data_IF_231626421667
#
_entry.id   IF_231626421667
#
_cell.length_a   1.000
_cell.length_b   1.000
_cell.length_c   1.000
_cell.angle_alpha   90.00
_cell.angle_beta   90.00
_cell.angle_gamma   90.00
#
_symmetry.space_group_name_H-M   'P 1'
#
loop_
_entity.id
_entity.type
_entity.pdbx_description
1 polymer ?
#
# COMPACT_ATOMS: atom_id res chain seq x y z
N UNK A 1 1.51 8.08 8.91
CA UNK A 1 0.51 7.42 10.13
C UNK A 1 0.63 6.29 10.75
N UNK A 2 1.52 6.11 11.76
CA UNK A 2 1.78 4.40 12.33
C UNK A 2 1.89 3.37 11.32
N UNK A 3 2.75 3.56 9.83
CA UNK A 3 3.06 2.82 8.98
C UNK A 3 1.76 2.45 7.93
N UNK A 4 0.79 3.29 8.20
CA UNK A 4 -0.12 2.67 6.75
C UNK A 4 0.22 3.39 5.77
N UNK A 5 0.33 3.14 4.74
CA UNK A 5 0.69 3.51 3.42
C UNK A 5 -0.23 4.15 2.90
N UNK A 6 0.10 4.94 1.42
CA UNK A 6 -1.07 6.13 1.07
C UNK A 6 -1.38 7.12 1.65
N UNK A 7 -0.56 7.50 3.31
CA UNK A 7 -0.72 8.49 4.37
C UNK A 7 0.18 9.17 4.72
N UNK A 8 0.33 10.32 4.91
CA UNK A 8 1.52 11.07 6.05
C UNK A 8 1.55 11.23 6.95
N UNK A 9 2.79 11.09 8.25
CA UNK A 9 2.13 11.40 9.38
C UNK A 9 2.22 12.33 9.82
N UNK A 10 0.86 12.99 10.24
CA UNK A 10 0.33 14.22 10.59
C UNK A 10 1.14 15.46 11.65
N UNK A 11 2.03 14.19 12.22
CA UNK A 11 3.56 15.10 13.24
C UNK A 11 4.52 15.41 12.65
N UNK A 12 5.19 14.34 12.07
CA UNK A 12 6.32 14.41 11.34
C UNK A 12 6.45 14.77 10.51
N UNK A 13 5.61 14.51 9.41
CA UNK A 13 5.40 15.51 8.17
C UNK A 13 4.00 15.83 7.77
N UNK A 14 3.85 17.15 8.56
CA UNK A 14 2.73 17.65 8.46
C UNK A 14 2.54 18.54 7.15
N UNK A 15 3.18 19.46 6.59
CA UNK A 15 3.36 19.78 5.52
C UNK A 15 3.91 18.75 4.18
N UNK A 16 3.58 17.61 3.86
CA UNK A 16 4.74 17.03 2.50
C UNK A 16 4.56 17.88 1.67
N UNK A 17 3.99 18.90 1.12
CA UNK A 17 4.09 19.37 0.03
C UNK A 17 5.26 20.70 -0.05
N UNK A 18 4.99 21.33 1.26
CA UNK A 18 6.01 22.19 1.71
C UNK A 18 7.94 21.38 1.72
N UNK A 19 7.62 20.32 2.48
CA UNK A 19 8.69 19.94 2.06
C UNK A 19 9.71 19.64 0.67
N UNK A 20 8.30 18.55 -0.06
CA UNK A 20 8.88 18.52 -1.42
C UNK A 20 9.20 19.47 -2.11
N UNK A 21 8.53 20.67 -1.73
CA UNK A 21 8.92 21.84 -2.86
C UNK A 21 9.91 22.26 -2.53
N UNK A 22 10.49 22.88 -1.06
CA UNK A 22 12.12 22.74 -0.84
C UNK A 22 13.15 21.63 -1.10
N UNK A 23 12.87 20.37 -1.10
CA UNK A 23 13.94 19.53 -1.57
C UNK A 23 14.20 19.71 -3.08
N UNK A 24 13.02 19.75 -4.00
CA UNK A 24 13.20 19.84 -5.27
C UNK A 24 13.80 21.32 -5.50
N UNK A 25 13.92 22.66 -4.78
CA UNK A 25 14.80 23.56 -5.08
C UNK A 25 16.22 23.59 -5.06
N UNK A 26 16.23 22.85 -4.10
CA UNK A 26 17.53 22.25 -3.55
C UNK A 26 18.30 21.63 -4.90
N UNK A 27 17.44 20.85 -5.73
CA UNK A 27 17.43 19.84 -6.98
C UNK A 27 17.75 18.21 -6.91
N UNK A 28 17.27 18.44 -5.31
CA UNK A 28 16.83 16.83 -5.19
C UNK A 28 15.55 16.14 -5.62
N UNK A 29 15.17 15.05 -6.17
CA UNK A 29 14.00 14.23 -6.45
C UNK A 29 13.82 13.33 -5.19
N UNK A 30 12.22 13.45 -5.16
CA UNK A 30 11.68 12.63 -3.99
C UNK A 30 11.45 10.81 -4.05
N UNK A 31 11.66 10.14 -3.70
CA UNK A 31 11.20 9.13 -3.41
C UNK A 31 10.76 8.39 -2.07
N UNK A 32 9.36 7.82 -2.20
CA UNK A 32 8.40 7.61 -1.26
C UNK A 32 8.66 6.02 -1.11
N UNK A 33 8.57 5.24 0.09
CA UNK A 33 8.68 3.80 0.55
C UNK A 33 7.10 3.49 -0.13
N UNK A 34 6.72 2.16 -0.70
CA UNK A 34 5.48 1.43 -0.56
C UNK A 34 5.26 -0.05 -0.69
N UNK A 35 5.09 -0.28 0.62
CA UNK A 35 4.94 -1.97 0.91
C UNK A 35 3.47 -2.20 0.20
N UNK A 36 3.41 -3.82 0.25
CA UNK A 36 1.92 -4.23 -0.33
C UNK A 36 1.10 -4.25 0.70
N UNK A 37 1.41 -4.15 2.14
CA UNK A 37 0.52 -4.27 3.30
C UNK A 37 -0.26 -3.46 3.57
N UNK A 38 -1.77 -3.57 3.35
CA UNK A 38 -3.27 -2.87 3.86
C UNK A 38 -3.52 -2.73 5.22
N UNK A 39 -3.10 -2.31 6.18
CA UNK A 39 -3.92 -2.02 7.15
C UNK A 39 -4.68 -2.65 7.61
N UNK A 40 -5.14 -3.59 8.40
CA UNK A 40 -7.22 -3.92 8.48
C UNK A 40 -7.04 -3.34 9.63
N UNK A 41 -8.06 -1.68 8.87
CA UNK A 41 -8.25 -0.68 10.11
C UNK A 41 -9.67 0.12 9.31
N UNK A 42 -10.90 -0.74 9.63
CA UNK A 42 -12.34 0.30 9.64
C UNK A 42 -12.06 1.98 9.73
N UNK A 43 -12.20 2.75 8.74
CA UNK A 43 -12.13 4.32 8.78
C UNK A 43 -10.83 4.48 7.98
N UNK A 44 -9.85 3.41 7.64
CA UNK A 44 -8.97 4.01 6.79
C UNK A 44 -9.34 3.76 5.17
N UNK A 45 -9.71 5.03 4.71
CA UNK A 45 -10.17 5.03 3.03
C UNK A 45 -9.23 3.87 2.70
N UNK A 46 -7.58 3.85 2.30
CA UNK A 46 -7.57 2.65 1.43
C UNK A 46 -7.87 1.26 1.64
N UNK A 47 -7.61 1.00 2.97
CA UNK A 47 -9.17 -0.37 3.56
C UNK A 47 -9.80 -1.01 3.29
N UNK A 48 -10.77 0.53 3.72
CA UNK A 48 -12.01 0.61 3.41
C UNK A 48 -12.76 0.37 1.45
N UNK A 49 -11.66 1.41 0.86
CA UNK A 49 -11.77 0.74 -0.75
C UNK A 49 -11.82 -0.44 -0.78
N UNK A 50 -10.11 -1.15 -0.78
CA UNK A 50 -10.05 -2.57 -1.25
C UNK A 50 -10.82 -3.45 -0.55
N UNK A 51 -11.63 -3.51 0.68
CA UNK A 51 -12.81 -3.91 1.03
C UNK A 51 -13.82 -4.11 -0.19
N UNK A 52 -13.81 -3.25 -0.74
CA UNK A 52 -15.34 -2.20 -1.63
C UNK A 52 -15.13 -3.05 -2.84
N UNK A 53 -13.97 -3.58 -2.99
CA UNK A 53 -13.49 -3.29 -4.50
C UNK A 53 -13.00 -4.70 -4.68
N UNK A 54 -13.49 -5.53 -4.21
CA UNK A 54 -12.88 -6.79 -3.53
C UNK A 54 -11.35 -7.08 -4.28
N UNK A 55 -10.56 -6.20 -3.51
CA UNK A 55 -8.69 -6.70 -4.56
C UNK A 55 -7.87 -6.84 -3.42
N UNK A 56 -8.01 -8.13 -2.57
CA UNK A 56 -7.53 -8.14 -1.41
C UNK A 56 -6.99 -10.24 -1.63
N UNK A 57 -6.10 -10.58 -1.86
CA UNK A 57 -5.51 -11.96 -1.98
C UNK A 57 -6.65 -12.57 -0.68
N UNK A 58 -7.08 -13.88 -1.43
CA UNK A 58 -8.01 -14.31 -0.94
C UNK A 58 -7.75 -16.20 -0.52
N UNK A 59 -8.42 -16.40 0.48
CA UNK A 59 -8.32 -18.01 0.73
C UNK A 59 -9.38 -18.63 0.00
N UNK A 60 -9.39 -19.95 -0.45
CA UNK A 60 -10.52 -20.78 -1.09
C UNK A 60 -12.12 -20.65 -0.54
N UNK A 61 -12.05 -20.14 0.46
CA UNK A 61 -13.44 -19.83 1.27
C UNK A 61 -14.15 -18.74 1.15
N UNK A 62 -13.02 -17.77 0.08
CA UNK A 62 -13.46 -16.57 -0.18
C UNK A 62 -12.82 -15.66 1.30
N UNK A 63 -12.34 -15.80 2.22
CA UNK A 63 -11.89 -14.93 3.19
C UNK A 63 -10.34 -14.37 2.58
N UNK A 64 -10.22 -12.93 2.83
CA UNK A 64 -9.26 -11.89 2.90
C UNK A 64 -7.75 -12.78 3.63
N UNK A 65 -6.59 -13.22 3.03
CA UNK A 65 -6.12 -13.41 3.63
C UNK A 65 -4.92 -12.45 4.16
N UNK A 66 -4.71 -12.92 5.78
CA UNK A 66 -3.57 -11.70 6.68
C UNK A 66 -2.44 -12.22 7.05
N UNK A 67 -1.78 -11.35 7.02
CA UNK A 67 -0.24 -11.54 7.66
C UNK A 67 0.31 -10.59 8.18
N UNK A 68 1.14 -10.06 9.15
CA UNK A 68 1.19 -9.37 10.27
C UNK A 68 3.10 -8.62 9.41
N UNK A 69 3.10 -7.55 9.18
CA UNK A 69 3.69 -6.59 8.71
C UNK A 69 4.03 -5.35 9.24
N UNK A 70 4.67 -4.16 8.78
CA UNK A 70 5.14 -2.91 10.04
C UNK A 70 3.58 -2.19 10.65
N UNK A 71 3.04 -2.21 10.00
CA UNK A 71 1.40 -1.48 10.75
C UNK A 71 0.84 -2.63 11.83
N UNK A 72 1.30 -3.73 11.59
CA UNK A 72 0.50 -5.01 11.97
C UNK A 72 -0.19 -5.82 11.11
N UNK A 73 -1.67 -6.44 11.78
CA UNK A 73 -2.29 -7.04 10.63
C UNK A 73 -3.03 -6.53 9.37
N UNK A 74 -2.51 -6.91 7.99
CA UNK A 74 -2.75 -6.58 6.93
C UNK A 74 -3.52 -7.29 6.31
N UNK A 75 -4.04 -6.62 4.85
CA UNK A 75 -4.43 -7.52 3.98
C UNK A 75 -3.51 -7.24 3.06
N UNK A 76 -3.40 -8.16 2.02
CA UNK A 76 -2.19 -7.60 0.50
C UNK A 76 -3.16 -8.20 -0.72
N UNK A 77 -2.86 -6.94 -1.53
CA UNK A 77 -3.67 -6.84 -3.12
C UNK A 77 -3.49 -7.78 -4.15
N UNK A 78 -4.30 -8.03 -4.52
CA UNK A 78 -4.13 -9.20 -5.32
C UNK A 78 -3.52 -8.89 -6.82
N UNK A 79 -2.39 -8.37 -7.23
CA UNK A 79 -1.81 -7.55 -7.88
C UNK A 79 -2.21 -8.39 -9.74
N UNK A 80 -2.53 -9.80 -9.35
CA UNK A 80 -2.40 -10.27 -11.14
C UNK A 80 -4.23 -9.68 -11.10
N UNK A 81 -5.12 -9.42 -10.82
CA UNK A 81 -6.46 -8.89 -11.10
C UNK A 81 -6.14 -8.04 -12.11
N UNK A 82 -6.37 -7.44 -12.77
CA UNK A 82 -6.57 -6.26 -13.62
C UNK A 82 -7.65 -4.95 -12.81
N UNK A 83 -8.28 -5.34 -12.13
CA UNK A 83 -8.71 -4.56 -11.41
C UNK A 83 -8.39 -3.77 -9.80
N UNK A 84 -7.40 -4.80 -9.41
CA UNK A 84 -6.20 -4.81 -8.24
C UNK A 84 -5.35 -3.78 -8.80
N UNK A 85 -4.65 -3.77 -9.97
CA UNK A 85 -3.82 -2.58 -10.32
C UNK A 85 -4.34 -1.40 -10.70
N UNK A 86 -5.26 -1.19 -11.13
CA UNK A 86 -6.25 -0.20 -11.44
C UNK A 86 -6.30 0.83 -10.05
N UNK A 87 -7.16 0.24 -9.16
CA UNK A 87 -7.23 0.50 -7.96
C UNK A 87 -5.87 0.87 -7.09
N UNK A 88 -5.06 0.05 -7.09
CA UNK A 88 -3.39 0.56 -6.54
C UNK A 88 -3.14 1.70 -7.48
N UNK A 89 -3.12 2.08 -8.37
CA UNK A 89 -3.00 3.20 -9.32
C UNK A 89 -3.24 4.31 -8.88
N UNK A 90 -4.35 4.24 -9.22
CA UNK A 90 -5.20 5.15 -7.90
C UNK A 90 -4.86 5.94 -6.81
N UNK A 91 -4.53 5.00 -5.96
CA UNK A 91 -3.55 6.02 -4.83
C UNK A 91 -2.17 6.47 -5.04
N UNK A 92 -1.64 6.23 -6.36
CA UNK A 92 -0.63 7.24 -6.11
C UNK A 92 -0.78 8.51 -6.82
N UNK A 93 -2.22 8.83 -7.58
CA UNK A 93 -2.09 10.08 -8.45
C UNK A 93 -1.72 11.19 -7.55
N UNK A 94 -2.56 10.74 -5.85
CA UNK A 94 -2.23 12.35 -4.78
C UNK A 94 -0.66 12.89 -4.62
N UNK A 95 -0.17 11.03 -4.71
CA UNK A 95 1.53 11.27 -4.10
C UNK A 95 2.08 12.09 -5.67
N UNK A 96 2.13 11.79 -6.86
CA UNK A 96 2.32 12.04 -7.80
C UNK A 96 1.85 13.65 -8.27
N UNK A 97 0.73 14.52 -7.57
CA UNK A 97 0.57 16.04 -7.66
C UNK A 97 0.85 16.70 -6.83
N UNK A 98 1.25 15.71 -5.73
CA UNK A 98 2.46 16.60 -4.62
C UNK A 98 3.66 16.48 -5.26
N UNK A 99 4.17 16.11 -6.26
CA UNK A 99 5.73 16.05 -6.90
C UNK A 99 6.68 14.79 -5.96
N UNK A 100 5.93 13.89 -5.88
CA UNK A 100 6.80 12.70 -5.59
C UNK A 100 7.17 12.28 -6.95
N UNK A 101 8.53 11.94 -7.33
CA UNK A 101 9.19 11.43 -8.60
C UNK A 101 9.26 9.82 -8.62
N UNK A 102 9.12 9.04 -7.32
CA UNK A 102 9.22 7.35 -7.55
C UNK A 102 8.90 7.29 -6.17
N UNK A 103 9.19 5.51 -5.98
CA UNK A 103 8.07 5.00 -5.30
C UNK A 103 9.15 3.92 -5.37
N UNK A 104 10.06 3.46 -3.80
CA UNK A 104 10.54 2.01 -3.91
C UNK A 104 9.56 1.19 -3.19
N UNK A 105 9.43 0.16 -3.66
CA UNK A 105 8.93 -0.99 -3.45
C UNK A 105 9.66 -1.81 -2.40
N UNK A 106 8.98 -1.96 -1.72
CA UNK A 106 9.83 -2.91 -0.25
C UNK A 106 9.11 -4.28 0.05
N UNK A 107 9.42 -5.18 0.50
CA UNK A 107 8.18 -6.50 1.60
C UNK A 107 7.78 -6.65 0.23
N UNK A 108 7.92 -7.04 -0.59
CA UNK A 108 6.86 -7.33 -1.67
C UNK A 108 7.13 -9.06 -2.44
N UNK A 109 7.98 -9.64 -1.01
CA UNK A 109 8.25 -11.47 -1.67
C UNK A 109 6.42 -12.07 -2.26
N UNK A 110 5.52 -11.85 -1.43
CA UNK A 110 5.21 -10.87 -0.31
C UNK A 110 6.00 -11.10 1.02
N UNK A 111 6.53 -10.24 2.20
CA UNK A 111 7.28 -10.59 3.22
C UNK A 111 5.82 -10.72 4.24
N UNK A 112 6.00 -11.28 5.45
CA UNK A 112 5.14 -11.63 6.43
C UNK A 112 5.95 -12.22 7.41
N UNK A 113 5.85 -11.62 8.47
CA UNK A 113 6.79 -11.89 10.03
C UNK A 113 6.07 -12.72 10.09
N UNK A 114 6.89 -14.28 10.87
CA UNK A 114 6.62 -15.58 11.76
C UNK A 114 6.20 -16.72 10.43
N UNK A 115 5.58 -16.02 8.82
CA UNK A 115 4.50 -17.11 8.75
C UNK A 115 5.40 -17.34 7.20
N UNK A 116 5.47 -18.30 6.63
CA UNK A 116 6.04 -18.52 4.59
C UNK A 116 4.16 -17.87 4.45
N UNK A 117 4.44 -17.64 3.12
CA UNK A 117 3.20 -17.88 2.36
C UNK A 117 2.15 -18.66 2.24
N UNK A 118 0.90 -18.96 2.82
CA UNK A 118 0.30 -20.15 2.34
C UNK A 118 0.47 -20.74 1.11
N UNK A 119 0.38 -21.96 0.67
CA UNK A 119 0.57 -22.69 -0.74
C UNK A 119 -1.16 -22.76 -1.86
N UNK A 120 -2.24 -22.24 -0.73
CA UNK A 120 -3.27 -22.53 -1.02
C UNK A 120 -4.14 -21.17 -0.90
N UNK A 121 -2.95 -19.79 -1.27
CA UNK A 121 -3.75 -18.93 -2.00
C UNK A 121 -4.18 -18.57 -3.05
N UNK A 122 -5.54 -17.64 -3.43
CA UNK A 122 -6.06 -18.01 -4.69
C UNK A 122 -5.43 -16.76 -5.26
N UNK A 123 -4.92 -16.83 -6.69
CA UNK A 123 -4.28 -16.00 -7.93
C UNK A 123 -5.00 -16.33 -8.88
N UNK A 124 -5.43 -14.94 -9.45
CA UNK A 124 -6.45 -14.95 -10.79
C UNK A 124 -5.30 -14.39 -11.87
N UNK A 125 -4.70 -14.48 -12.39
CA UNK A 125 -3.84 -14.52 -13.52
C UNK A 125 -4.00 -13.76 -14.90
N UNK A 126 -5.45 -14.00 -14.92
CA UNK A 126 -6.35 -13.61 -16.14
C UNK A 126 -6.51 -15.34 -16.87
#
# INVERSE_FOLDING_TARGET
DKYKIFTWDGQNFSDPKALINYLKQQGFEVVVMCDPGIKVEPGYKTYDDGVKYDVFIKYPDGINYQGQVWPGWCHFPAFTKPATRAWWAEQFKDYVALGVEGFWNDMNEIATWGHSLPENLEFDFE
#
